data_IF_063925287006
#
_entry.id   IF_063925287006
#
_cell.length_a   1.000
_cell.length_b   1.000
_cell.length_c   1.000
_cell.angle_alpha   90.00
_cell.angle_beta   90.00
_cell.angle_gamma   90.00
#
_symmetry.space_group_name_H-M   'P 1'
#
loop_
_entity.id
_entity.type
_entity.pdbx_description
1 polymer ?
#
# COMPACT_ATOMS: atom_id res chain seq x y z
N UNK A 1 -0.48 -12.32 -13.50
CA UNK A 1 -0.03 -12.41 -12.12
C UNK A 1 -0.88 -13.66 -10.77
N UNK A 2 0.07 -14.00 -10.25
CA UNK A 2 -1.02 -14.33 -9.36
C UNK A 2 -0.84 -14.30 -7.90
N UNK A 3 -1.45 -13.57 -7.18
CA UNK A 3 -2.02 -12.85 -5.83
C UNK A 3 -1.32 -14.04 -4.66
N UNK A 4 -0.77 -13.59 -3.85
CA UNK A 4 -0.06 -14.09 -2.68
C UNK A 4 -1.07 -13.75 -1.54
N UNK A 5 -1.95 -14.51 -0.95
CA UNK A 5 -2.83 -14.24 0.49
C UNK A 5 -2.59 -14.87 1.60
N UNK A 6 -2.40 -14.35 2.81
CA UNK A 6 -2.66 -15.59 3.87
C UNK A 6 -3.96 -15.20 5.08
N UNK A 7 -4.22 -15.88 5.61
CA UNK A 7 -5.07 -15.84 6.65
C UNK A 7 -4.88 -15.42 7.67
N UNK A 8 -4.70 -14.02 8.60
CA UNK A 8 -4.60 -13.52 9.74
C UNK A 8 -5.61 -13.56 10.60
N UNK A 9 -5.98 -14.32 11.21
CA UNK A 9 -7.19 -14.33 12.43
C UNK A 9 -8.83 -13.87 11.65
N UNK A 10 -8.61 -14.66 10.67
CA UNK A 10 -9.99 -15.17 9.66
C UNK A 10 -9.75 -14.10 8.87
N UNK A 11 -9.06 -13.13 8.76
CA UNK A 11 -8.86 -12.16 7.69
C UNK A 11 -7.61 -12.25 6.37
N UNK A 12 -8.02 -12.23 5.34
CA UNK A 12 -7.33 -12.25 4.53
C UNK A 12 -6.16 -11.03 3.51
N UNK A 13 -4.95 -11.20 4.27
CA UNK A 13 -4.23 -9.79 3.59
C UNK A 13 -3.55 -10.32 2.86
N UNK A 14 -3.37 -9.26 1.47
CA UNK A 14 -2.44 -9.51 0.61
C UNK A 14 -1.15 -8.53 0.71
N UNK A 15 0.08 -8.42 -0.37
CA UNK A 15 1.42 -8.28 0.37
C UNK A 15 1.58 -7.52 -0.89
N UNK A 16 2.22 -6.73 -0.73
CA UNK A 16 3.04 -5.61 -1.56
C UNK A 16 4.12 -4.63 -0.85
N UNK A 17 5.20 -4.38 -1.48
CA UNK A 17 6.03 -3.80 -1.17
C UNK A 17 6.66 -2.33 -1.81
N UNK A 18 6.44 -1.20 -1.15
CA UNK A 18 6.89 0.24 -1.97
C UNK A 18 6.75 0.56 -3.41
N UNK A 19 7.50 0.07 -4.22
CA UNK A 19 7.71 0.42 -5.44
C UNK A 19 6.12 -0.46 -6.37
N UNK A 20 6.00 -1.78 -5.69
CA UNK A 20 4.51 -2.57 -6.10
C UNK A 20 3.39 -1.62 -6.61
N UNK A 21 3.17 -0.68 -5.18
CA UNK A 21 2.15 0.27 -5.52
C UNK A 21 1.63 1.04 -7.19
N UNK A 22 2.74 1.18 -7.47
CA UNK A 22 2.88 1.04 -9.64
C UNK A 22 1.97 0.51 -10.13
N UNK A 23 1.61 -0.87 -10.09
CA UNK A 23 1.34 -1.77 -10.42
C UNK A 23 -0.44 -2.09 -10.12
N UNK A 24 -1.44 -1.73 -10.65
CA UNK A 24 -2.35 -1.77 -10.15
C UNK A 24 -2.78 -3.75 -10.26
N UNK A 25 -2.33 -4.20 -11.24
CA UNK A 25 -2.45 -5.51 -11.37
C UNK A 25 -2.61 -6.41 -10.36
N UNK A 26 -1.04 -6.23 -9.45
CA UNK A 26 -0.76 -6.65 -8.53
C UNK A 26 -1.62 -6.87 -7.27
N UNK A 27 -2.31 -5.48 -6.91
CA UNK A 27 -3.88 -5.36 -5.87
C UNK A 27 -4.93 -6.01 -6.18
N UNK A 28 -5.10 -6.14 -7.58
CA UNK A 28 -6.13 -6.84 -8.34
C UNK A 28 -6.29 -8.37 -8.00
N UNK A 29 -5.30 -8.87 -8.54
CA UNK A 29 -5.00 -10.59 -7.96
C UNK A 29 -5.40 -10.54 -6.82
N UNK A 30 -4.13 -10.00 -5.82
CA UNK A 30 -4.97 -10.52 -4.50
C UNK A 30 -6.46 -10.10 -3.96
N UNK A 31 -6.86 -9.13 -4.54
CA UNK A 31 -8.16 -8.97 -4.50
C UNK A 31 -8.99 -10.05 -4.80
N UNK A 32 -8.91 -10.49 -6.52
CA UNK A 32 -9.48 -11.56 -6.43
C UNK A 32 -9.11 -12.78 -5.99
N UNK A 33 -8.32 -12.99 -5.14
CA UNK A 33 -7.88 -14.00 -4.59
C UNK A 33 -8.50 -14.36 -3.17
N UNK A 34 -8.99 -12.61 -2.76
CA UNK A 34 -9.69 -12.95 -1.86
C UNK A 34 -9.27 -11.57 -0.18
N UNK A 35 -8.52 -11.22 -0.85
CA UNK A 35 -7.97 -9.82 0.57
C UNK A 35 -8.62 -8.71 0.55
N UNK A 36 -9.11 -8.34 1.84
CA UNK A 36 -10.26 -7.80 2.77
C UNK A 36 -8.91 -6.97 2.89
N UNK A 37 -7.87 -6.91 2.96
CA UNK A 37 -6.48 -6.03 3.52
C UNK A 37 -5.74 -6.19 2.86
N UNK A 38 -5.12 -4.95 2.10
CA UNK A 38 -3.80 -4.70 1.25
C UNK A 38 -2.59 -4.04 2.30
N UNK A 39 -1.79 -4.59 2.11
CA UNK A 39 -0.63 -3.69 2.92
C UNK A 39 0.42 -3.57 1.87
N UNK A 40 1.07 -2.28 2.44
CA UNK A 40 2.33 -1.57 1.25
C UNK A 40 3.71 -1.43 2.55
N UNK A 41 4.27 -1.51 2.97
CA UNK A 41 5.22 -1.58 3.61
C UNK A 41 6.08 -0.66 3.00
N UNK A 42 6.86 0.31 2.98
CA UNK A 42 7.61 1.45 2.22
C UNK A 42 8.40 2.15 2.81
N UNK A 43 8.94 2.73 1.70
CA UNK A 43 10.32 4.28 1.99
C UNK A 43 10.02 5.00 0.51
N UNK A 44 9.37 4.96 0.27
CA UNK A 44 9.03 6.10 -0.87
C UNK A 44 10.33 7.45 -0.59
N UNK A 45 10.90 8.16 -1.58
CA UNK A 45 10.94 9.12 -1.55
C UNK A 45 10.63 10.56 -1.51
N UNK A 46 10.82 11.31 -0.64
CA UNK A 46 9.97 12.66 -0.18
C UNK A 46 9.32 13.21 -1.71
N UNK A 47 10.23 13.38 -2.25
CA UNK A 47 9.76 13.81 -3.89
C UNK A 47 8.74 13.43 -4.53
N UNK A 48 8.99 11.71 -4.30
CA UNK A 48 8.11 11.01 -4.95
C UNK A 48 6.89 10.76 -4.10
N UNK A 49 7.23 10.72 -3.17
CA UNK A 49 6.22 10.39 -1.90
C UNK A 49 4.71 11.97 -1.89
N UNK A 50 5.41 13.21 -1.62
CA UNK A 50 4.78 14.18 -2.30
C UNK A 50 4.15 14.14 -3.29
N UNK A 51 3.99 13.64 -4.49
CA UNK A 51 3.12 13.58 -5.37
C UNK A 51 2.39 12.34 -5.43
N UNK A 52 2.68 11.14 -5.02
CA UNK A 52 2.01 10.73 -5.70
C UNK A 52 1.52 8.78 -4.34
N UNK A 53 1.75 9.12 -3.06
CA UNK A 53 1.96 8.58 -2.24
C UNK A 53 0.18 8.45 -2.00
N UNK A 54 -0.28 9.61 -1.71
CA UNK A 54 -1.85 9.35 -0.95
C UNK A 54 -2.84 8.95 -2.19
N UNK A 55 -2.32 9.39 -3.63
CA UNK A 55 -3.36 9.23 -4.48
C UNK A 55 -3.43 8.17 -5.10
N UNK A 56 -2.25 7.19 -4.87
CA UNK A 56 -2.08 5.58 -5.22
C UNK A 56 -2.86 4.94 -4.23
N UNK A 57 -2.38 4.65 -3.12
CA UNK A 57 -3.05 4.28 -2.22
C UNK A 57 -4.38 4.52 -2.14
N UNK A 58 -4.96 5.27 -1.94
CA UNK A 58 -6.38 5.48 -2.48
C UNK A 58 -6.62 4.77 -2.99
N UNK A 59 -6.07 5.16 -4.37
CA UNK A 59 -7.32 4.52 -5.87
C UNK A 59 -6.55 3.03 -5.55
N UNK A 60 -5.23 2.22 -4.80
CA UNK A 60 -5.74 0.91 -4.23
C UNK A 60 -6.57 0.12 -3.88
N UNK A 61 -7.00 1.01 -2.47
CA UNK A 61 -8.25 0.60 -1.90
C UNK A 61 -9.68 1.05 -2.73
N UNK A 62 -10.08 1.95 -3.23
CA UNK A 62 -11.10 2.32 -3.60
C UNK A 62 -11.14 1.00 -5.05
N UNK A 63 -9.95 1.07 -5.97
CA UNK A 63 -10.51 0.22 -6.99
C UNK A 63 -10.45 -1.42 -6.71
N UNK A 64 -10.28 -1.93 -5.51
CA UNK A 64 -10.11 -3.27 -5.21
C UNK A 64 -11.20 -3.19 -3.97
N UNK A 65 -11.57 -2.44 -3.39
CA UNK A 65 -12.98 -2.02 -2.27
C UNK A 65 -12.56 -2.78 -1.32
N UNK A 66 -11.03 -2.85 -0.54
CA UNK A 66 -10.38 -3.18 0.71
C UNK A 66 -9.68 -1.98 1.47
N UNK A 67 -9.76 -2.34 2.46
CA UNK A 67 -8.58 -1.48 3.65
C UNK A 67 -7.35 -1.64 2.83
N UNK A 68 -6.54 -0.74 2.88
CA UNK A 68 -5.40 -0.28 2.38
C UNK A 68 -4.51 0.20 3.76
N UNK A 69 -3.08 -0.88 4.30
CA UNK A 69 -2.81 -0.58 5.15
C UNK A 69 -0.79 -0.29 4.81
N UNK A 70 -0.40 1.02 5.45
CA UNK A 70 0.84 1.88 4.35
C UNK A 70 1.89 2.29 5.92
N UNK A 71 2.56 1.16 6.07
CA UNK A 71 3.86 1.09 7.04
C UNK A 71 4.88 2.44 6.09
N UNK A 72 5.26 3.21 6.22
CA UNK A 72 6.27 4.11 5.97
C UNK A 72 7.68 4.36 6.70
N UNK A 73 8.55 4.35 5.69
CA UNK A 73 9.92 4.77 6.09
C UNK A 73 9.43 6.62 6.43
N UNK A 74 10.12 7.60 7.16
CA UNK A 74 10.15 9.07 7.21
C UNK A 74 11.28 9.67 7.65
N UNK A 75 11.13 11.18 6.92
CA UNK A 75 12.46 11.72 7.37
C UNK A 75 13.84 11.36 7.07
N UNK A 76 15.09 12.13 7.21
CA UNK A 76 16.50 11.96 7.06
C UNK A 76 16.99 10.28 7.60
N UNK A 77 17.79 9.72 6.31
CA UNK A 77 18.15 8.45 6.87
C UNK A 77 19.90 8.80 7.00
N UNK A 78 20.55 8.16 7.58
CA UNK A 78 22.09 8.18 7.83
C UNK A 78 22.53 7.99 6.64
N UNK A 79 22.33 7.71 5.28
CA UNK A 79 22.90 7.74 4.31
C UNK A 79 22.34 9.04 3.63
N UNK A 80 21.79 9.95 4.04
CA UNK A 80 21.47 11.48 3.01
C UNK A 80 19.96 11.01 2.48
N UNK A 81 19.41 10.00 2.42
CA UNK A 81 18.22 9.64 1.97
C UNK A 81 17.15 10.36 2.68
N UNK A 82 16.05 11.23 1.26
CA UNK A 82 14.91 11.73 2.66
C UNK A 82 13.87 11.03 1.94
N UNK A 83 12.93 10.44 2.93
CA UNK A 83 11.73 9.33 2.82
C UNK A 83 10.71 10.30 3.20
N UNK A 84 8.85 9.81 2.37
CA UNK A 84 8.27 10.57 2.85
C UNK A 84 7.27 10.56 3.86
N UNK A 85 7.76 9.40 4.46
CA UNK A 85 7.01 8.95 5.84
C UNK A 85 5.18 8.80 5.75
N UNK A 86 4.35 9.45 5.93
CA UNK A 86 3.15 9.50 6.09
C UNK A 86 2.20 8.15 6.16
N UNK A 87 2.70 7.41 7.14
CA UNK A 87 2.27 5.79 7.26
C UNK A 87 1.01 5.88 7.56
N UNK A 88 0.02 5.42 6.99
CA UNK A 88 -1.54 5.75 6.67
C UNK A 88 -2.63 4.36 6.94
N UNK A 89 -3.40 4.34 7.20
CA UNK A 89 -4.34 3.25 6.38
C UNK A 89 -6.36 4.19 5.84
N UNK A 90 -5.93 3.31 4.84
CA UNK A 90 -7.23 3.83 4.01
C UNK A 90 -8.04 2.79 3.87
N UNK A 91 -9.58 3.36 3.81
CA UNK A 91 -10.87 2.42 3.83
C UNK A 91 -11.19 2.50 2.67
N UNK A 92 -12.04 1.01 2.34
CA UNK A 92 -12.46 0.58 0.93
C UNK A 92 -13.14 2.12 0.10
N UNK A 93 -13.56 2.92 0.84
CA UNK A 93 -14.35 4.04 0.35
C UNK A 93 -13.12 5.48 0.36
N UNK A 94 -12.03 5.43 0.41
CA UNK A 94 -10.90 5.76 -0.16
C UNK A 94 -10.37 7.29 0.79
N UNK A 95 -11.31 6.84 2.08
CA UNK A 95 -10.73 7.78 3.75
C UNK A 95 -9.98 7.26 3.91
N UNK A 96 -9.17 8.39 4.88
CA UNK A 96 -7.83 8.07 5.84
C UNK A 96 -8.31 8.50 7.07
#
# INVERSE_FOLDING_TARGET
TEGVVTDVNGVKLGFAVCYDLRFPQLFRAEALAGAQVLSVPAAFTRQTGEAHWHVLLRARAIENGAYLIAAAQGGLHEDGRETYGHSLIVDPWGRI
#
